data_IF_663215679158
#
_entry.id   IF_663215679158
#
_cell.length_a   1.000
_cell.length_b   1.000
_cell.length_c   1.000
_cell.angle_alpha   90.00
_cell.angle_beta   90.00
_cell.angle_gamma   90.00
#
_symmetry.space_group_name_H-M   'P 1'
#
loop_
_entity.id
_entity.type
_entity.pdbx_description
1 polymer ?
#
# COMPACT_ATOMS: atom_id res chain seq x y z
N UNK A 1 30.34 -5.30 -3.56
CA UNK A 1 29.05 -5.77 -3.09
C UNK A 1 27.48 -4.69 -3.51
N UNK A 2 27.68 -3.26 -3.37
CA UNK A 2 26.46 -2.47 -3.75
C UNK A 2 26.16 -2.35 -5.18
N UNK A 3 27.61 -2.86 -6.05
CA UNK A 3 27.83 -3.04 -7.75
C UNK A 3 27.00 -3.95 -7.95
N UNK A 4 27.26 -5.36 -6.86
CA UNK A 4 26.76 -6.33 -7.69
C UNK A 4 25.17 -6.75 -7.23
N UNK A 5 24.63 -6.00 -6.47
CA UNK A 5 23.35 -6.41 -6.17
C UNK A 5 22.74 -5.10 -6.92
N UNK A 6 23.12 -4.06 -7.44
CA UNK A 6 21.91 -2.81 -8.04
C UNK A 6 21.64 -1.85 -6.69
N UNK A 7 22.59 -1.52 -5.64
CA UNK A 7 21.88 -0.19 -4.61
C UNK A 7 22.81 -0.06 -3.99
N UNK A 8 22.48 1.26 -3.22
CA UNK A 8 23.08 2.06 -2.85
C UNK A 8 23.90 1.31 -1.69
N UNK A 9 25.09 2.13 -1.63
CA UNK A 9 25.77 1.65 -0.47
C UNK A 9 25.48 1.49 1.33
N UNK A 10 24.71 2.49 1.35
CA UNK A 10 24.11 3.27 2.74
C UNK A 10 23.04 1.64 2.84
N UNK A 11 22.35 1.19 1.67
CA UNK A 11 21.62 -0.24 1.59
C UNK A 11 21.98 -1.32 2.50
N UNK A 12 23.44 -1.68 1.84
CA UNK A 12 24.49 -2.89 2.34
C UNK A 12 25.12 -2.57 3.69
N UNK A 13 25.18 -1.15 3.66
CA UNK A 13 25.37 -0.72 5.65
C UNK A 13 24.26 -1.53 6.73
N UNK A 14 23.20 -1.22 6.23
CA UNK A 14 21.94 -0.82 6.96
C UNK A 14 21.27 -2.53 7.10
N UNK A 15 21.43 -3.49 5.93
CA UNK A 15 21.56 -5.01 5.60
C UNK A 15 22.41 -5.21 7.05
N UNK A 16 23.88 -5.06 6.65
CA UNK A 16 24.89 -5.61 8.05
C UNK A 16 24.26 -5.01 9.29
N UNK A 17 23.80 -4.02 9.34
CA UNK A 17 23.47 -2.89 11.14
C UNK A 17 21.92 -3.79 11.24
N UNK A 18 21.56 -4.35 10.72
CA UNK A 18 20.18 -5.07 11.14
C UNK A 18 20.76 -6.78 11.17
N UNK A 19 21.71 -7.09 10.20
CA UNK A 19 22.09 -8.55 10.64
C UNK A 19 22.55 -8.79 12.03
N UNK A 20 23.37 -7.90 12.22
CA UNK A 20 24.25 -7.57 13.60
C UNK A 20 23.25 -7.44 14.43
N UNK A 21 22.34 -6.99 14.91
CA UNK A 21 20.90 -6.77 15.88
C UNK A 21 20.40 -8.18 16.30
N UNK A 22 19.76 -8.62 14.70
CA UNK A 22 18.49 -9.74 14.61
C UNK A 22 18.79 -11.02 13.92
N UNK A 23 20.03 -10.88 13.14
CA UNK A 23 20.54 -11.81 12.63
C UNK A 23 19.39 -12.64 11.77
N UNK A 24 19.24 -13.62 11.76
CA UNK A 24 18.32 -14.78 10.84
C UNK A 24 16.55 -13.61 10.37
N UNK A 25 16.51 -13.17 11.79
CA UNK A 25 14.94 -11.98 12.10
C UNK A 25 15.22 -11.41 11.04
N UNK A 26 16.45 -10.68 10.92
CA UNK A 26 16.21 -9.23 9.94
C UNK A 26 16.19 -9.96 8.54
N UNK A 27 15.83 -10.71 8.45
CA UNK A 27 15.81 -11.42 6.25
C UNK A 27 14.64 -11.16 5.93
N UNK A 28 13.70 -11.29 6.97
CA UNK A 28 12.04 -11.28 6.29
C UNK A 28 11.73 -9.61 6.57
N UNK A 29 11.15 -9.61 4.99
CA UNK A 29 10.40 -8.81 4.52
C UNK A 29 9.49 -8.15 5.63
N UNK A 30 9.50 -7.12 6.35
CA UNK A 30 8.75 -6.71 7.33
C UNK A 30 7.08 -5.93 6.19
N UNK A 31 5.93 -6.31 6.95
CA UNK A 31 4.68 -5.88 6.53
C UNK A 31 4.86 -4.92 6.33
N UNK A 32 3.91 -4.12 5.37
CA UNK A 32 4.09 -2.52 5.20
C UNK A 32 5.21 -1.85 4.63
N UNK A 33 6.42 -2.73 4.13
CA UNK A 33 7.33 -2.23 3.08
C UNK A 33 6.86 -1.85 1.68
N UNK A 34 5.70 -2.33 1.22
CA UNK A 34 4.85 -2.00 0.20
C UNK A 34 4.55 -0.47 0.11
N UNK A 35 4.26 -0.22 -1.34
CA UNK A 35 3.80 1.43 -1.61
C UNK A 35 2.46 1.26 -0.88
N UNK A 36 2.55 2.32 0.58
CA UNK A 36 0.55 2.43 0.83
C UNK A 36 0.18 2.63 0.08
N UNK A 37 -1.21 2.10 0.32
CA UNK A 37 -2.25 2.41 -0.24
C UNK A 37 -2.60 3.96 -0.37
N UNK A 38 -3.28 4.76 -1.16
CA UNK A 38 -3.26 5.91 -1.48
C UNK A 38 -5.17 5.97 -0.86
N UNK A 39 -5.56 4.90 0.17
CA UNK A 39 -6.91 4.78 -0.09
C UNK A 39 -6.91 4.49 1.81
N UNK A 40 -5.44 4.41 2.38
CA UNK A 40 -5.29 4.06 3.66
C UNK A 40 -6.06 5.26 4.33
N UNK A 41 -7.09 4.93 5.08
CA UNK A 41 -7.47 6.07 5.99
C UNK A 41 -8.71 6.94 5.91
N UNK A 42 -9.13 6.57 4.11
CA UNK A 42 -10.68 6.51 4.14
C UNK A 42 -11.46 5.52 3.82
N UNK A 43 -11.74 4.69 4.37
CA UNK A 43 -12.25 3.11 5.33
C UNK A 43 -13.88 3.57 4.77
N UNK A 44 -13.85 4.43 6.70
CA UNK A 44 -15.25 5.65 6.85
C UNK A 44 -15.56 5.61 5.09
N UNK A 45 -15.31 6.43 4.37
CA UNK A 45 -15.76 7.42 2.82
C UNK A 45 -15.93 6.21 2.26
N UNK A 46 -15.49 5.47 2.03
CA UNK A 46 -15.55 4.13 1.22
C UNK A 46 -16.54 3.18 1.85
N UNK A 47 -16.98 3.28 2.53
CA UNK A 47 -17.93 2.13 3.31
C UNK A 47 -19.39 2.86 3.13
N UNK A 48 -19.45 4.49 3.45
CA UNK A 48 -20.59 5.13 3.27
C UNK A 48 -21.27 5.16 1.27
N UNK A 49 -19.76 5.49 0.86
CA UNK A 49 -19.74 5.17 -0.59
C UNK A 49 -20.71 3.55 -1.29
N UNK A 50 -19.89 2.79 -0.89
CA UNK A 50 -20.32 1.23 -1.01
C UNK A 50 -21.77 1.11 -0.35
N UNK A 51 -22.31 1.37 0.46
CA UNK A 51 -23.50 1.42 0.79
C UNK A 51 -24.65 2.15 -0.15
N UNK A 52 -24.44 3.21 -0.33
CA UNK A 52 -25.09 3.98 -1.70
C UNK A 52 -25.01 3.65 -3.07
N UNK A 53 -23.78 2.79 -3.41
CA UNK A 53 -23.30 2.40 -4.73
C UNK A 53 -22.73 1.37 -4.73
N UNK A 54 -23.37 0.62 -4.24
CA UNK A 54 -23.12 -0.93 -3.87
C UNK A 54 -22.95 -1.77 -5.30
N UNK A 55 -23.66 -1.64 -6.21
CA UNK A 55 -23.61 -2.20 -7.49
C UNK A 55 -22.39 -1.13 -8.74
N UNK A 56 -22.22 -0.32 -8.41
CA UNK A 56 -21.48 0.47 -9.14
C UNK A 56 -20.12 1.22 -8.59
N UNK A 57 -19.15 0.66 -8.77
CA UNK A 57 -18.00 0.66 -8.68
C UNK A 57 -17.36 2.47 -9.03
N UNK A 58 -18.13 2.92 -10.16
CA UNK A 58 -17.55 3.53 -11.18
C UNK A 58 -17.48 4.81 -10.45
N UNK A 59 -19.11 4.75 -9.82
CA UNK A 59 -19.73 6.04 -9.28
C UNK A 59 -18.50 6.86 -8.07
N UNK A 60 -17.83 5.34 -6.80
CA UNK A 60 -17.45 5.62 -6.08
C UNK A 60 -15.48 6.12 -6.26
N UNK A 61 -15.51 5.46 -7.84
CA UNK A 61 -14.17 5.98 -8.22
C UNK A 61 -14.09 7.75 -8.82
N UNK A 62 -15.49 7.98 -9.62
CA UNK A 62 -15.95 9.23 -9.82
C UNK A 62 -15.62 10.26 -8.09
N UNK A 63 -16.42 9.71 -7.44
CA UNK A 63 -16.76 10.97 -6.14
C UNK A 63 -14.98 10.71 -4.83
N UNK A 64 -13.96 9.53 -5.07
CA UNK A 64 -12.94 9.84 -4.97
C UNK A 64 -11.86 10.55 -5.34
N UNK A 65 -12.09 11.02 -6.94
CA UNK A 65 -11.80 11.63 -7.81
C UNK A 65 -11.87 13.21 -7.50
N UNK A 66 -13.18 12.96 -7.43
CA UNK A 66 -14.07 14.75 -7.31
C UNK A 66 -13.68 15.17 -5.99
N UNK A 67 -13.82 14.62 -4.52
CA UNK A 67 -13.33 15.30 -3.18
C UNK A 67 -12.21 14.94 -2.64
N UNK A 68 -11.35 13.61 -3.12
CA UNK A 68 -10.10 13.81 -2.30
C UNK A 68 -9.47 13.36 -3.23
N UNK A 69 -9.20 14.02 -4.78
CA UNK A 69 -8.58 14.41 -5.57
C UNK A 69 -7.43 13.37 -5.99
N UNK A 70 -8.07 11.77 -5.52
CA UNK A 70 -7.46 10.39 -6.09
C UNK A 70 -7.95 9.99 -6.71
N UNK A 71 -7.13 9.83 -7.85
CA UNK A 71 -7.15 9.13 -9.46
C UNK A 71 -6.45 7.59 -8.81
N UNK A 72 -7.49 6.59 -8.86
CA UNK A 72 -6.77 5.42 -8.88
C UNK A 72 -7.66 4.66 -9.96
N UNK A 73 -7.29 3.36 -10.54
CA UNK A 73 -7.91 2.43 -11.19
C UNK A 73 -8.82 1.41 -10.70
N UNK A 74 -9.52 0.80 -10.76
CA UNK A 74 -11.00 -0.09 -10.37
C UNK A 74 -10.17 -0.78 -9.59
N UNK A 75 -8.85 -1.83 -10.45
CA UNK A 75 -8.28 -2.96 -9.42
C UNK A 75 -7.79 -2.47 -8.19
N UNK A 76 -6.93 -1.42 -8.28
CA UNK A 76 -6.93 -0.57 -6.77
C UNK A 76 -7.88 -0.39 -5.62
N UNK A 77 -8.74 -0.37 -6.17
CA UNK A 77 -10.11 -0.21 -5.22
C UNK A 77 -10.67 -1.60 -4.87
N UNK A 78 -10.85 -2.19 -6.15
CA UNK A 78 -10.75 -4.16 -5.75
C UNK A 78 -9.78 -4.65 -4.97
N UNK A 79 -8.32 -4.02 -5.06
CA UNK A 79 -7.42 -5.07 -4.35
C UNK A 79 -7.46 -4.41 -2.31
N UNK A 80 -8.07 -3.11 -2.18
CA UNK A 80 -8.19 -2.76 -1.49
C UNK A 80 -9.37 -3.27 -0.47
N UNK A 81 -10.70 -3.00 -1.07
CA UNK A 81 -11.96 -3.64 -0.76
C UNK A 81 -11.60 -5.35 -0.45
N UNK A 82 -10.74 -5.75 -0.87
CA UNK A 82 -10.73 -7.39 -0.58
C UNK A 82 -9.61 -7.40 0.66
N UNK A 83 -8.66 -6.71 0.79
CA UNK A 83 -8.04 -6.43 1.49
C UNK A 83 -8.27 -6.28 3.25
N UNK A 84 -9.03 -4.94 3.05
CA UNK A 84 -10.20 -3.89 4.35
C UNK A 84 -10.96 -5.46 4.48
N UNK A 85 -11.85 -6.23 3.88
CA UNK A 85 -12.78 -6.94 3.83
C UNK A 85 -14.31 -6.54 4.18
N UNK A 86 -13.95 -5.16 3.43
CA UNK A 86 -15.16 -4.03 3.05
C UNK A 86 -16.23 -4.59 2.27
#
# INVERSE_FOLDING_TARGET
>A
MASIFDVDRRTIERWFDNWEKEGVGSLPITTGRGVKTRLKGLEDVLSEQLEIHSRNLKNVLLHLEEKHNIRICKKTLQNFLKDTRL
#
